data_IF_525372276308
#
_entry.id   IF_525372276308
#
_cell.length_a   1.000
_cell.length_b   1.000
_cell.length_c   1.000
_cell.angle_alpha   90.00
_cell.angle_beta   90.00
_cell.angle_gamma   90.00
#
_symmetry.space_group_name_H-M   'P 1'
#
loop_
_entity.id
_entity.type
_entity.pdbx_description
1 polymer ?
#
# COMPACT_ATOMS: atom_id res chain seq x y z
N UNK A 1 59.09 -7.20 -33.64
CA UNK A 1 57.71 -6.39 -34.25
C UNK A 1 56.58 -7.70 -34.52
N UNK A 2 56.22 -8.73 -34.07
CA UNK A 2 55.12 -9.49 -34.39
C UNK A 2 54.55 -9.62 -33.84
N UNK A 3 54.96 -9.49 -32.09
CA UNK A 3 54.42 -9.45 -30.81
C UNK A 3 53.89 -8.22 -30.19
N UNK A 4 54.39 -7.06 -30.82
CA UNK A 4 53.79 -5.86 -30.37
C UNK A 4 52.60 -5.46 -31.78
N UNK A 5 52.50 -5.84 -32.98
CA UNK A 5 51.25 -5.97 -33.49
C UNK A 5 49.84 -6.61 -32.65
N UNK A 6 50.55 -7.60 -32.27
CA UNK A 6 49.37 -8.41 -31.52
C UNK A 6 48.61 -7.74 -30.14
N UNK A 7 50.08 -7.14 -29.40
CA UNK A 7 49.35 -6.24 -28.33
C UNK A 7 48.24 -5.07 -28.56
N UNK A 8 49.28 -4.77 -29.83
CA UNK A 8 48.57 -3.76 -30.29
C UNK A 8 47.27 -3.65 -30.85
N UNK A 9 46.95 -4.92 -31.82
CA UNK A 9 45.44 -4.88 -31.75
C UNK A 9 44.52 -5.83 -31.03
N UNK A 10 44.75 -6.31 -29.37
CA UNK A 10 44.15 -6.62 -28.41
C UNK A 10 43.92 -5.33 -27.89
N UNK A 11 44.57 -4.37 -27.83
CA UNK A 11 44.33 -2.82 -26.49
C UNK A 11 43.27 -2.18 -27.64
N UNK A 12 43.00 -2.17 -28.97
CA UNK A 12 42.37 -1.60 -29.95
C UNK A 12 41.05 -2.12 -30.02
N UNK A 13 40.92 -3.32 -29.66
CA UNK A 13 39.60 -4.12 -30.24
C UNK A 13 38.22 -4.02 -29.07
N UNK A 14 38.98 -3.18 -27.48
CA UNK A 14 38.24 -3.13 -26.37
C UNK A 14 37.30 -1.95 -26.95
N UNK A 15 38.26 -1.09 -27.23
CA UNK A 15 37.32 0.67 -27.92
C UNK A 15 36.37 0.81 -28.07
N UNK A 16 35.72 -0.44 -29.21
CA UNK A 16 34.32 -0.38 -30.42
C UNK A 16 33.31 -1.02 -30.11
N UNK A 17 33.12 -0.79 -28.44
CA UNK A 17 31.49 -0.72 -28.14
C UNK A 17 31.16 0.70 -27.73
N UNK A 18 30.90 0.75 -28.73
CA UNK A 18 29.76 2.46 -29.21
C UNK A 18 28.36 2.28 -28.34
N UNK A 19 27.99 2.86 -27.49
CA UNK A 19 26.76 2.70 -26.48
C UNK A 19 25.73 3.43 -27.74
N UNK A 20 24.77 2.42 -28.40
CA UNK A 20 24.20 3.00 -29.10
C UNK A 20 22.68 3.57 -28.79
N UNK A 21 22.85 3.50 -27.44
CA UNK A 21 21.51 4.14 -26.64
C UNK A 21 22.07 4.72 -24.97
N UNK A 22 21.61 6.09 -24.57
CA UNK A 22 22.02 6.02 -23.09
C UNK A 22 20.89 6.23 -22.29
N UNK A 23 20.93 5.55 -21.31
CA UNK A 23 19.78 5.48 -20.49
C UNK A 23 20.16 6.87 -19.18
N UNK A 24 18.82 7.53 -18.79
CA UNK A 24 19.26 8.36 -17.93
C UNK A 24 18.40 8.72 -16.62
N UNK A 25 17.91 8.46 -15.59
CA UNK A 25 16.66 8.90 -14.82
C UNK A 25 16.62 10.37 -14.79
N UNK A 26 15.18 10.60 -14.80
CA UNK A 26 14.21 11.80 -14.57
C UNK A 26 13.71 11.78 -13.23
N UNK A 27 14.43 12.52 -12.44
CA UNK A 27 13.69 13.05 -10.89
C UNK A 27 12.86 13.68 -10.97
N UNK A 28 12.68 14.71 -11.91
CA UNK A 28 11.21 15.45 -12.29
C UNK A 28 9.95 14.59 -12.52
N UNK A 29 10.13 13.83 -13.38
CA UNK A 29 9.42 13.09 -14.37
C UNK A 29 9.04 11.60 -13.47
N UNK A 30 9.86 11.47 -12.58
CA UNK A 30 9.85 10.15 -12.22
C UNK A 30 9.93 8.70 -13.51
N UNK A 31 10.96 9.21 -13.97
CA UNK A 31 10.83 7.65 -15.64
C UNK A 31 12.43 8.09 -15.71
N UNK A 32 12.80 6.59 -16.66
CA UNK A 32 13.79 6.89 -17.34
C UNK A 32 13.60 7.31 -18.19
N UNK A 33 14.63 8.16 -19.16
CA UNK A 33 14.47 8.70 -20.45
C UNK A 33 15.71 7.86 -21.26
N UNK A 34 15.09 7.78 -22.69
CA UNK A 34 16.49 6.56 -23.44
C UNK A 34 16.78 7.81 -24.61
N UNK A 35 18.08 7.78 -25.08
CA UNK A 35 18.60 8.90 -26.13
C UNK A 35 19.58 8.20 -27.05
N UNK A 36 19.42 8.46 -28.33
CA UNK A 36 20.41 8.26 -29.06
C UNK A 36 22.03 8.54 -29.32
N UNK A 37 22.62 8.33 -30.01
CA UNK A 37 23.85 8.44 -30.13
C UNK A 37 24.07 9.97 -30.17
N UNK A 38 22.80 10.77 -30.88
CA UNK A 38 22.61 12.30 -31.56
C UNK A 38 22.01 13.27 -30.21
N UNK A 39 21.90 12.59 -29.31
CA UNK A 39 20.77 13.17 -28.15
C UNK A 39 19.92 13.54 -28.02
N UNK A 40 19.05 12.88 -29.19
CA UNK A 40 17.64 13.05 -28.95
C UNK A 40 17.19 11.62 -28.27
N UNK A 41 15.66 12.33 -27.38
CA UNK A 41 15.00 11.25 -26.71
C UNK A 41 13.99 10.28 -27.69
N UNK A 42 14.69 8.93 -27.60
CA UNK A 42 13.62 7.96 -28.59
C UNK A 42 12.57 7.50 -27.69
N UNK A 43 12.82 7.12 -26.03
CA UNK A 43 11.83 6.33 -25.38
C UNK A 43 11.86 7.01 -24.05
N UNK A 44 10.96 6.20 -23.16
CA UNK A 44 10.82 7.04 -21.62
C UNK A 44 9.99 5.55 -20.59
N UNK A 45 10.68 5.15 -20.00
CA UNK A 45 10.48 4.02 -18.97
C UNK A 45 9.34 4.64 -17.45
N UNK A 46 8.26 4.41 -17.15
CA UNK A 46 7.60 5.00 -16.49
C UNK A 46 6.90 3.74 -15.54
N UNK A 47 6.91 3.81 -14.58
CA UNK A 47 6.33 2.69 -13.44
C UNK A 47 5.00 2.99 -12.90
N UNK A 48 3.57 2.12 -13.66
CA UNK A 48 2.98 2.22 -13.23
C UNK A 48 2.28 1.78 -11.78
N UNK A 49 2.06 2.46 -11.11
CA UNK A 49 1.25 2.07 -9.89
C UNK A 49 0.02 1.68 -9.46
N UNK A 50 -0.39 1.22 -10.94
CA UNK A 50 -1.97 0.46 -10.39
C UNK A 50 -1.35 -0.79 -10.93
N UNK A 51 -1.06 -1.14 -12.60
CA UNK A 51 -0.47 -2.46 -12.69
C UNK A 51 0.83 -2.94 -11.82
N UNK A 52 1.83 -2.11 -11.19
CA UNK A 52 2.77 -2.76 -10.75
C UNK A 52 4.00 -3.45 -11.51
N UNK A 53 3.90 -2.19 -12.56
CA UNK A 53 5.42 -2.51 -13.62
C UNK A 53 5.84 -1.58 -14.45
N UNK A 54 7.10 -1.61 -15.14
CA UNK A 54 7.24 -0.28 -15.51
C UNK A 54 6.41 -0.58 -17.12
N UNK A 55 6.86 0.68 -17.90
CA UNK A 55 5.86 0.79 -19.29
C UNK A 55 6.73 1.73 -19.93
N UNK A 56 7.30 1.06 -21.03
CA UNK A 56 7.92 1.79 -21.99
C UNK A 56 7.36 2.75 -22.95
N UNK A 57 7.65 3.62 -23.55
CA UNK A 57 7.02 4.67 -24.25
C UNK A 57 7.72 5.62 -25.44
N UNK A 58 7.47 4.62 -26.98
CA UNK A 58 8.79 5.30 -27.43
C UNK A 58 8.14 6.38 -27.89
N UNK A 59 9.06 7.28 -28.89
CA UNK A 59 8.80 8.52 -29.11
C UNK A 59 8.51 8.78 -30.50
N UNK A 60 9.24 7.95 -31.40
CA UNK A 60 8.90 7.72 -32.88
C UNK A 60 7.61 6.72 -32.82
N UNK A 61 6.79 7.55 -33.62
CA UNK A 61 5.32 7.69 -33.66
C UNK A 61 4.76 6.34 -34.69
N UNK A 62 5.69 5.61 -34.60
CA UNK A 62 4.89 4.08 -35.96
C UNK A 62 5.18 2.92 -34.89
N UNK A 63 4.15 2.45 -34.65
CA UNK A 63 4.22 0.82 -34.04
C UNK A 63 5.16 0.10 -33.44
N UNK A 64 4.80 -0.59 -32.12
CA UNK A 64 3.51 -1.38 -32.01
C UNK A 64 3.40 -1.19 -30.67
N UNK A 65 2.55 -0.56 -30.15
CA UNK A 65 2.55 -0.87 -28.25
C UNK A 65 2.36 -2.43 -28.39
N UNK A 66 3.13 -2.85 -27.47
CA UNK A 66 2.80 -4.53 -26.89
C UNK A 66 1.86 -4.11 -26.08
N UNK A 67 0.64 -4.30 -26.77
CA UNK A 67 -0.42 -4.30 -25.77
C UNK A 67 -0.04 -4.79 -24.85
N UNK A 68 -0.13 -4.05 -23.40
CA UNK A 68 0.03 -4.99 -21.65
C UNK A 68 -1.03 -5.59 -21.96
N UNK A 69 -0.22 -7.15 -21.64
CA UNK A 69 -1.29 -7.90 -21.62
C UNK A 69 -2.26 -8.10 -20.73
N UNK A 70 -3.58 -7.17 -21.06
CA UNK A 70 -4.30 -7.15 -19.73
C UNK A 70 -4.67 -8.16 -19.43
N UNK A 71 -4.22 -8.64 -18.64
CA UNK A 71 -4.30 -10.12 -17.44
C UNK A 71 -6.41 -9.21 -17.32
N UNK A 72 -6.94 -10.60 -17.29
CA UNK A 72 -8.30 -9.62 -17.62
C UNK A 72 -8.25 -9.82 -15.76
N UNK A 73 -8.70 -8.54 -15.56
CA UNK A 73 -9.18 -8.00 -13.62
C UNK A 73 -9.56 -9.02 -13.65
N UNK A 74 -8.85 -9.89 -12.48
CA UNK A 74 -9.06 -11.28 -11.88
C UNK A 74 -10.68 -11.22 -11.44
N UNK A 75 -11.19 -12.05 -11.93
CA UNK A 75 -12.73 -11.89 -11.82
C UNK A 75 -13.17 -12.13 -10.44
N UNK A 76 -13.81 -10.75 -9.73
CA UNK A 76 -13.81 -11.00 -8.21
C UNK A 76 -15.03 -12.12 -8.54
N UNK A 77 -14.59 -13.32 -7.50
CA UNK A 77 -15.81 -14.37 -7.35
C UNK A 77 -16.55 -13.37 -6.52
N UNK A 78 -18.21 -13.50 -7.73
CA UNK A 78 -19.18 -12.20 -7.02
C UNK A 78 -19.57 -13.16 -5.54
N UNK A 79 -19.22 -14.83 -5.65
CA UNK A 79 -19.79 -15.30 -4.08
C UNK A 79 -18.53 -15.02 -2.97
N UNK A 80 -17.09 -15.16 -3.73
CA UNK A 80 -16.00 -14.89 -2.58
C UNK A 80 -16.41 -12.92 -1.81
N UNK A 81 -17.01 -12.50 -2.82
CA UNK A 81 -17.03 -10.90 -2.23
C UNK A 81 -18.61 -10.45 -1.63
N UNK A 82 -19.66 -11.45 -1.85
CA UNK A 82 -20.82 -11.56 -1.11
C UNK A 82 -20.17 -12.10 0.13
N UNK A 83 -19.46 -12.99 0.46
CA UNK A 83 -18.98 -14.00 1.68
C UNK A 83 -18.26 -13.29 2.46
N UNK A 84 -17.31 -12.18 1.78
CA UNK A 84 -16.43 -11.26 3.36
C UNK A 84 -17.27 -10.20 3.05
N UNK A 85 -18.37 -9.52 2.43
CA UNK A 85 -19.55 -8.81 2.76
C UNK A 85 -20.07 -9.39 3.84
N UNK A 86 -20.94 -10.01 3.56
CA UNK A 86 -21.63 -10.99 5.12
C UNK A 86 -21.06 -11.36 6.45
N UNK A 87 -19.58 -11.63 5.72
CA UNK A 87 -19.02 -11.84 7.30
C UNK A 87 -18.13 -10.37 7.90
N UNK A 88 -18.21 -9.40 7.05
CA UNK A 88 -17.62 -8.49 7.57
C UNK A 88 -18.98 -8.04 8.34
N UNK A 89 -20.25 -7.85 7.45
CA UNK A 89 -21.58 -7.56 8.25
C UNK A 89 -21.90 -7.75 9.67
N UNK A 90 -21.68 -9.31 9.78
CA UNK A 90 -22.01 -9.92 10.99
C UNK A 90 -21.44 -9.71 11.88
N UNK A 91 -19.60 -9.89 11.65
CA UNK A 91 -18.88 -9.31 12.83
C UNK A 91 -19.09 -7.74 13.53
N UNK A 92 -19.87 -7.03 12.98
CA UNK A 92 -20.40 -5.66 12.74
C UNK A 92 -21.40 -5.74 13.63
N UNK A 93 -22.06 -6.32 13.31
CA UNK A 93 -23.74 -6.87 14.04
C UNK A 93 -23.28 -7.72 15.81
N UNK A 94 -22.50 -8.14 15.59
CA UNK A 94 -22.18 -8.90 16.97
C UNK A 94 -21.47 -7.57 17.18
N UNK A 95 -20.52 -7.07 17.47
CA UNK A 95 -19.57 -6.43 17.78
C UNK A 95 -20.82 -5.27 18.64
N UNK A 96 -22.19 -4.66 17.65
CA UNK A 96 -22.66 -3.54 18.31
C UNK A 96 -23.33 -4.18 19.24
N UNK A 97 -23.73 -5.33 19.07
CA UNK A 97 -25.00 -6.46 19.92
C UNK A 97 -24.31 -6.28 21.37
N UNK A 98 -22.78 -6.46 21.57
CA UNK A 98 -22.09 -6.82 22.76
C UNK A 98 -22.09 -5.35 23.68
N UNK A 99 -21.90 -4.19 22.42
CA UNK A 99 -21.90 -3.06 23.16
C UNK A 99 -23.21 -2.58 23.34
N UNK A 100 -24.10 -3.12 22.70
CA UNK A 100 -25.45 -2.92 23.18
C UNK A 100 -25.65 -3.38 25.26
N UNK A 101 -25.24 -4.63 25.08
CA UNK A 101 -25.14 -5.74 25.60
C UNK A 101 -24.79 -4.79 27.24
N UNK A 102 -23.53 -4.90 27.08
CA UNK A 102 -22.34 -3.88 27.84
C UNK A 102 -23.17 -2.62 28.51
N UNK A 103 -23.77 -1.65 27.97
CA UNK A 103 -24.36 -0.65 28.03
C UNK A 103 -25.66 -0.95 29.16
N UNK A 104 -26.63 -2.01 28.64
CA UNK A 104 -27.63 -2.59 29.16
C UNK A 104 -27.31 -2.64 30.64
N UNK A 105 -26.40 -3.35 30.96
CA UNK A 105 -25.38 -4.09 32.32
C UNK A 105 -25.37 -2.69 32.96
N UNK A 106 -24.61 -1.47 32.37
CA UNK A 106 -24.38 -0.48 32.96
C UNK A 106 -25.58 0.26 33.65
N UNK A 107 -26.54 0.25 32.39
CA UNK A 107 -27.74 1.05 33.31
C UNK A 107 -28.75 0.41 34.49
N UNK A 108 -28.33 -1.09 34.20
CA UNK A 108 -29.01 -1.95 35.17
C UNK A 108 -28.24 -1.94 36.94
N UNK A 109 -26.59 -1.35 36.81
CA UNK A 109 -26.09 -1.71 38.01
C UNK A 109 -26.70 -1.03 39.38
N UNK A 110 -26.77 -1.22 40.41
CA UNK A 110 -27.46 -0.74 41.37
C UNK A 110 -26.44 0.27 42.02
N UNK A 111 -25.99 1.39 41.27
CA UNK A 111 -25.23 2.55 42.00
C UNK A 111 -25.83 3.70 41.39
N UNK A 112 -25.25 5.05 41.93
CA UNK A 112 -25.44 5.95 41.81
C UNK A 112 -25.72 6.47 39.55
N UNK A 113 -26.62 7.13 40.21
CA UNK A 113 -26.59 7.92 38.10
C UNK A 113 -25.86 8.42 38.11
N UNK A 114 -25.03 9.20 38.81
CA UNK A 114 -23.92 9.97 38.25
C UNK A 114 -22.45 8.70 38.11
N UNK A 115 -22.23 7.73 39.13
CA UNK A 115 -21.18 7.02 38.54
C UNK A 115 -21.73 6.18 37.30
N UNK A 116 -23.15 6.49 37.22
CA UNK A 116 -23.46 5.19 35.65
C UNK A 116 -23.08 5.77 34.66
N UNK A 117 -23.12 7.27 34.88
CA UNK A 117 -23.17 8.04 33.86
C UNK A 117 -21.78 8.52 33.40
N UNK A 118 -20.77 8.10 34.50
CA UNK A 118 -19.44 8.61 34.36
C UNK A 118 -18.75 7.58 33.69
N UNK A 119 -19.38 6.14 34.36
CA UNK A 119 -18.58 4.64 33.62
C UNK A 119 -19.25 4.39 31.52
N UNK A 120 -19.85 5.02 31.86
CA UNK A 120 -21.20 4.87 30.63
C UNK A 120 -20.38 6.05 29.37
N UNK A 121 -19.70 7.39 29.72
CA UNK A 121 -18.69 8.14 28.82
C UNK A 121 -17.56 7.56 28.81
N UNK A 122 -16.69 6.70 30.29
CA UNK A 122 -15.60 6.22 29.87
C UNK A 122 -15.42 5.10 29.30
N UNK A 123 -16.93 4.56 29.00
CA UNK A 123 -16.70 3.24 28.21
C UNK A 123 -16.87 3.32 26.65
N UNK A 124 -17.88 4.10 26.28
CA UNK A 124 -17.84 5.17 25.19
C UNK A 124 -16.83 5.99 24.55
N UNK A 125 -16.00 6.62 25.45
CA UNK A 125 -14.63 6.87 24.89
C UNK A 125 -13.84 5.74 24.34
N UNK A 126 -14.22 4.57 25.05
CA UNK A 126 -12.71 3.76 24.89
C UNK A 126 -12.94 3.20 23.15
N UNK A 127 -14.48 2.58 23.32
CA UNK A 127 -14.86 2.62 22.02
C UNK A 127 -14.76 2.89 21.12
N UNK A 128 -15.15 4.62 21.16
CA UNK A 128 -14.20 5.24 19.71
C UNK A 128 -12.93 5.30 19.86
N UNK A 129 -12.54 5.57 20.65
CA UNK A 129 -10.78 5.17 20.55
C UNK A 129 -10.21 3.94 20.16
N UNK A 130 -10.35 2.74 20.12
CA UNK A 130 -10.43 1.43 20.19
C UNK A 130 -11.16 1.83 18.56
N UNK A 131 -11.99 1.85 17.86
CA UNK A 131 -12.02 2.24 16.29
C UNK A 131 -11.74 2.95 15.59
N UNK A 132 -11.11 3.98 16.24
CA UNK A 132 -9.76 4.79 15.63
C UNK A 132 -8.55 4.20 15.67
N UNK A 133 -8.11 3.34 16.37
CA UNK A 133 -6.84 2.58 16.71
C UNK A 133 -6.66 1.64 15.64
N UNK A 134 -7.46 1.01 16.02
CA UNK A 134 -7.80 -0.36 14.53
C UNK A 134 -7.68 -0.33 13.22
N UNK A 135 -8.43 1.34 13.13
CA UNK A 135 -8.27 1.71 11.43
C UNK A 135 -6.99 2.19 11.35
N UNK A 136 -6.06 2.70 12.10
CA UNK A 136 -4.48 2.69 12.47
C UNK A 136 -3.83 1.61 12.89
N UNK A 137 -4.01 0.48 13.25
CA UNK A 137 -3.11 -0.61 13.19
C UNK A 137 -2.31 -1.07 14.69
N UNK A 138 -3.05 -0.10 15.84
CA UNK A 138 -2.21 -0.68 16.99
C UNK A 138 -2.80 -1.92 18.14
N UNK A 139 -1.96 -2.33 18.66
CA UNK A 139 -2.53 -3.85 19.59
C UNK A 139 -2.05 -4.22 21.00
N UNK A 140 -1.67 -2.25 22.01
CA UNK A 140 -1.44 -2.51 22.97
C UNK A 140 -3.03 -2.28 23.90
N UNK A 141 -4.32 -2.08 23.44
CA UNK A 141 -4.79 -1.66 23.98
C UNK A 141 -5.87 -2.02 25.07
N UNK A 142 -5.38 -3.52 25.24
CA UNK A 142 -6.46 -4.12 26.33
C UNK A 142 -5.72 -3.53 27.91
N UNK A 143 -4.23 -3.57 27.90
CA UNK A 143 -3.50 -2.83 29.26
C UNK A 143 -3.63 -1.82 29.45
N UNK A 144 -4.23 -0.90 28.92
CA UNK A 144 -4.44 0.87 29.18
C UNK A 144 -6.04 0.96 29.03
N UNK A 145 -6.70 -0.19 28.76
CA UNK A 145 -8.50 -0.05 28.85
C UNK A 145 -8.73 -0.78 30.30
N UNK A 146 -7.61 -2.06 31.04
CA UNK A 146 -7.76 -2.26 32.50
C UNK A 146 -7.44 -1.47 33.45
N UNK A 147 -6.55 -0.74 33.27
CA UNK A 147 -6.07 1.01 34.03
C UNK A 147 -6.70 1.95 34.01
N UNK A 148 -7.69 1.97 33.34
CA UNK A 148 -8.38 3.48 33.18
C UNK A 148 -9.87 2.82 33.56
N UNK A 149 -10.09 1.96 33.92
CA UNK A 149 -11.38 1.03 34.75
C UNK A 149 -11.29 1.40 35.85
N UNK A 150 -10.17 1.01 36.51
CA UNK A 150 -9.16 0.89 37.34
C UNK A 150 -9.35 2.15 38.45
N UNK A 151 -8.56 3.06 37.79
CA UNK A 151 -8.59 4.69 38.26
C UNK A 151 -9.77 5.46 37.96
N UNK A 152 -11.01 4.60 37.41
CA UNK A 152 -12.22 5.42 37.56
C UNK A 152 -13.13 4.80 38.36
N UNK A 153 -12.59 4.02 39.47
CA UNK A 153 -13.50 2.91 40.53
C UNK A 153 -12.73 3.66 41.93
N UNK A 154 -11.60 4.47 41.70
CA UNK A 154 -11.62 5.32 42.75
C UNK A 154 -11.87 6.52 42.81
#
# INVERSE_FOLDING_TARGET
>A
MKKFIIIATLLTGVFCFSQTATKKYNSIYKRYEYFDSSGNMTGYEKYNSFSKQWEYYSTNNSQSRQPTQYSSPQQLDISGLGNAMTTKQNRYNKAQATIDDITSQIKSMNISNERKTKILNAFNKTVEMNIRRISNGDVNWLYEVTNLIIESDD
#
